data_IF_944072967941
#
_entry.id   IF_944072967941
#
_cell.length_a   1.000
_cell.length_b   1.000
_cell.length_c   1.000
_cell.angle_alpha   90.00
_cell.angle_beta   90.00
_cell.angle_gamma   90.00
#
_symmetry.space_group_name_H-M   'P 1'
#
loop_
_entity.id
_entity.type
_entity.pdbx_description
1 polymer ?
#
# COMPACT_ATOMS: atom_id res chain seq x y z
N UNK A 1 -56.10 38.37 47.25
CA UNK A 1 -55.70 37.73 46.13
C UNK A 1 -54.72 38.03 45.31
N UNK A 2 -54.15 36.46 45.93
CA UNK A 2 -52.60 36.75 45.32
C UNK A 2 -52.49 35.77 43.95
N UNK A 3 -51.91 36.35 42.71
CA UNK A 3 -52.37 35.92 41.65
C UNK A 3 -50.15 35.23 42.06
N UNK A 4 -50.27 34.00 41.60
CA UNK A 4 -48.75 33.24 41.54
C UNK A 4 -48.69 32.98 40.15
N UNK A 5 -47.44 33.87 39.31
CA UNK A 5 -47.44 33.22 38.26
C UNK A 5 -46.58 32.07 38.57
N UNK A 6 -46.82 31.22 37.65
CA UNK A 6 -45.70 29.97 37.06
C UNK A 6 -45.01 30.58 36.20
N UNK A 7 -43.71 30.61 35.85
CA UNK A 7 -43.00 30.70 34.95
C UNK A 7 -42.84 29.25 34.33
N UNK A 8 -42.78 28.36 33.23
CA UNK A 8 -42.34 27.70 32.57
C UNK A 8 -41.15 27.68 32.34
N UNK A 9 -39.66 26.73 32.52
CA UNK A 9 -38.44 27.31 31.70
C UNK A 9 -38.37 26.01 30.61
N UNK A 10 -38.79 26.28 29.47
CA UNK A 10 -38.12 25.52 28.47
C UNK A 10 -36.77 25.07 28.69
N UNK A 11 -36.44 24.08 28.99
CA UNK A 11 -34.98 23.50 28.66
C UNK A 11 -35.21 22.72 27.39
N UNK A 12 -34.34 23.31 26.52
CA UNK A 12 -33.89 23.25 25.07
C UNK A 12 -32.65 22.39 25.35
N UNK A 13 -33.25 20.67 25.46
CA UNK A 13 -31.80 19.80 25.04
C UNK A 13 -31.08 19.83 23.71
N UNK A 14 -29.99 20.39 23.54
CA UNK A 14 -29.33 20.46 22.57
C UNK A 14 -28.45 18.61 22.07
N UNK A 15 -29.08 17.71 21.74
CA UNK A 15 -29.09 17.38 20.72
C UNK A 15 -27.75 16.92 20.06
N UNK A 16 -26.51 17.08 20.50
CA UNK A 16 -25.01 17.02 19.78
C UNK A 16 -25.26 15.67 18.63
N UNK A 17 -26.02 15.59 17.33
CA UNK A 17 -25.89 14.71 16.68
C UNK A 17 -24.07 14.79 15.88
N UNK A 18 -23.84 14.04 16.60
CA UNK A 18 -22.08 13.35 15.87
C UNK A 18 -22.28 12.91 15.10
N UNK A 19 -21.69 13.81 13.97
CA UNK A 19 -21.91 12.87 12.79
C UNK A 19 -20.73 12.07 12.74
N UNK A 20 -21.06 10.95 12.93
CA UNK A 20 -19.64 10.01 12.42
C UNK A 20 -19.41 9.84 11.14
N UNK A 21 -18.35 10.77 10.55
CA UNK A 21 -17.78 11.03 9.73
C UNK A 21 -17.74 9.48 9.10
N UNK A 22 -18.55 9.12 7.87
CA UNK A 22 -18.53 7.38 7.58
C UNK A 22 -16.71 7.57 7.06
N UNK A 23 -15.82 6.74 7.73
CA UNK A 23 -14.35 6.47 7.68
C UNK A 23 -14.42 5.43 6.30
N UNK A 24 -13.86 5.55 5.34
CA UNK A 24 -13.39 4.59 4.11
C UNK A 24 -11.81 4.08 4.49
N UNK A 25 -11.91 3.54 4.94
CA UNK A 25 -10.60 2.03 4.73
C UNK A 25 -9.35 2.45 4.23
N UNK A 26 -8.74 2.12 4.81
CA UNK A 26 -7.14 2.15 3.77
C UNK A 26 -7.27 0.88 2.44
N UNK A 27 -8.43 0.00 2.63
CA UNK A 27 -8.15 -0.94 1.14
C UNK A 27 -8.78 -0.01 0.14
N UNK A 28 -9.45 1.54 0.11
CA UNK A 28 -9.86 2.09 -0.95
C UNK A 28 -8.89 3.12 -1.14
N UNK A 29 -7.77 2.77 -1.12
CA UNK A 29 -6.68 3.90 -1.69
C UNK A 29 -6.41 3.61 -2.96
N UNK A 30 -5.73 3.88 -3.51
CA UNK A 30 -5.03 3.20 -4.83
C UNK A 30 -3.80 3.06 -5.07
N UNK A 31 -3.85 1.76 -5.43
CA UNK A 31 -1.99 1.29 -5.24
C UNK A 31 -1.08 1.70 -5.93
N UNK A 32 -0.11 1.43 -5.48
CA UNK A 32 0.99 2.08 -5.99
C UNK A 32 1.87 1.12 -6.79
N UNK A 33 2.06 0.79 -7.98
CA UNK A 33 2.86 -0.08 -8.47
C UNK A 33 4.27 0.00 -8.84
N UNK A 34 5.34 -0.69 -8.92
CA UNK A 34 6.51 -0.79 -9.94
C UNK A 34 6.94 -2.25 -9.89
N UNK A 35 6.99 -2.78 -11.20
CA UNK A 35 7.99 -3.51 -11.46
C UNK A 35 9.58 -3.74 -11.86
N UNK A 36 10.24 -4.89 -10.78
CA UNK A 36 11.82 -5.21 -10.74
C UNK A 36 11.84 -6.13 -11.51
N UNK A 37 12.82 -6.04 -12.81
CA UNK A 37 13.21 -6.86 -14.02
C UNK A 37 14.27 -7.95 -13.14
N UNK A 38 14.73 -8.99 -13.70
CA UNK A 38 15.91 -9.64 -13.46
C UNK A 38 16.38 -10.18 -14.88
N UNK A 39 17.69 -10.83 -14.36
CA UNK A 39 17.72 -11.47 -15.54
C UNK A 39 17.68 -13.05 -15.68
N UNK A 40 17.71 -13.52 -16.76
CA UNK A 40 17.61 -14.95 -17.16
C UNK A 40 18.22 -15.78 -15.75
N UNK A 41 17.25 -16.67 -15.09
CA UNK A 41 18.05 -17.71 -13.92
C UNK A 41 18.49 -16.54 -12.43
N UNK A 42 18.33 -15.53 -12.82
CA UNK A 42 18.75 -14.83 -11.39
C UNK A 42 17.73 -14.28 -10.39
N UNK A 43 17.72 -14.06 -9.69
CA UNK A 43 17.47 -13.47 -8.37
C UNK A 43 18.11 -11.92 -7.98
N UNK A 44 19.26 -11.84 -8.57
CA UNK A 44 20.30 -10.67 -7.88
C UNK A 44 19.49 -9.38 -8.64
N UNK A 45 19.48 -8.43 -7.73
CA UNK A 45 18.40 -7.22 -8.57
C UNK A 45 19.72 -6.61 -8.59
N UNK A 46 19.87 -5.85 -10.64
CA UNK A 46 20.72 -5.09 -10.98
C UNK A 46 20.71 -3.96 -10.24
N UNK A 47 22.23 -3.26 -10.08
CA UNK A 47 22.35 -1.89 -10.03
C UNK A 47 21.49 -0.45 -10.23
N UNK A 48 21.16 -1.02 -11.98
CA UNK A 48 19.78 0.23 -12.13
C UNK A 48 18.25 -0.11 -11.87
N UNK A 49 17.91 -1.42 -11.51
CA UNK A 49 17.00 -1.68 -10.70
C UNK A 49 16.70 -1.26 -9.50
N UNK A 50 17.97 -1.37 -8.63
CA UNK A 50 18.29 -0.80 -6.95
C UNK A 50 17.81 0.60 -7.52
N UNK A 51 18.52 1.56 -8.27
CA UNK A 51 18.34 2.81 -8.20
C UNK A 51 16.46 3.30 -8.27
N UNK A 52 16.11 2.22 -9.18
CA UNK A 52 15.09 2.68 -9.59
C UNK A 52 13.81 2.39 -8.55
N UNK A 53 13.99 1.36 -7.63
CA UNK A 53 13.78 1.06 -6.39
C UNK A 53 13.40 2.06 -5.74
N UNK A 54 14.94 2.56 -5.29
CA UNK A 54 15.26 3.66 -4.27
C UNK A 54 14.84 5.19 -4.26
N UNK A 55 14.85 5.22 -5.90
CA UNK A 55 13.84 6.62 -5.99
C UNK A 55 12.42 6.09 -5.88
N UNK A 56 11.99 5.10 -6.27
CA UNK A 56 10.18 5.63 -6.31
C UNK A 56 9.70 5.05 -4.67
N UNK A 57 11.33 4.58 -4.16
CA UNK A 57 10.68 4.36 -2.33
C UNK A 57 10.66 6.16 -1.78
N UNK A 58 11.94 7.00 -2.38
CA UNK A 58 12.09 8.16 -1.94
C UNK A 58 10.59 8.58 -2.42
N UNK A 59 10.11 8.82 -3.45
CA UNK A 59 8.59 9.38 -3.71
C UNK A 59 7.82 8.64 -3.10
N UNK A 60 7.52 7.28 -2.61
CA UNK A 60 6.33 6.67 -1.90
C UNK A 60 6.41 7.32 -0.43
N UNK A 61 7.64 7.78 0.09
CA UNK A 61 7.90 8.18 1.29
C UNK A 61 7.10 9.76 1.86
N UNK A 62 7.60 10.48 0.15
CA UNK A 62 7.27 11.64 0.52
C UNK A 62 5.83 11.69 0.23
N UNK A 63 5.08 11.27 -0.67
CA UNK A 63 3.51 11.08 -1.10
C UNK A 63 2.59 10.70 0.22
N UNK A 64 3.07 9.48 0.81
CA UNK A 64 2.63 8.75 1.79
C UNK A 64 3.53 8.49 3.10
N UNK A 65 2.91 8.99 3.97
CA UNK A 65 3.31 9.23 5.53
C UNK A 65 3.18 7.44 6.06
N UNK A 66 2.32 6.65 5.62
CA UNK A 66 1.91 5.38 5.97
C UNK A 66 1.29 5.03 5.28
N UNK A 67 1.87 3.81 5.20
CA UNK A 67 1.56 2.92 4.38
C UNK A 67 1.06 1.27 4.86
N UNK A 68 -0.17 1.42 4.31
CA UNK A 68 -0.76 -0.06 4.80
C UNK A 68 -0.20 -1.03 4.24
N UNK A 69 -0.49 -1.32 3.25
CA UNK A 69 0.36 -3.15 2.95
C UNK A 69 1.32 -2.65 1.81
N UNK A 70 1.79 -3.87 1.79
CA UNK A 70 2.78 -4.24 0.87
C UNK A 70 3.00 -5.38 0.58
N UNK A 71 2.32 -5.67 -0.56
CA UNK A 71 2.52 -7.24 -1.47
C UNK A 71 2.83 -7.13 -2.75
N UNK A 72 3.79 -8.67 -2.58
CA UNK A 72 4.87 -8.93 -4.10
C UNK A 72 4.55 -9.63 -4.51
N UNK A 73 4.43 -9.83 -6.12
CA UNK A 73 4.49 -11.13 -6.83
C UNK A 73 5.63 -11.42 -7.53
N UNK A 74 6.78 -12.46 -7.09
CA UNK A 74 7.43 -12.52 -7.90
C UNK A 74 7.23 -13.80 -8.93
N UNK A 75 7.79 -13.33 -10.25
CA UNK A 75 7.82 -13.85 -11.73
C UNK A 75 8.79 -14.88 -11.98
N UNK A 76 8.53 -15.88 -12.52
CA UNK A 76 9.66 -16.40 -13.58
C UNK A 76 9.00 -17.23 -14.62
N UNK A 77 9.85 -17.36 -15.86
CA UNK A 77 9.34 -17.96 -16.82
C UNK A 77 9.83 -19.40 -16.89
N UNK A 78 8.89 -20.15 -17.21
CA UNK A 78 8.48 -21.68 -17.34
C UNK A 78 10.21 -22.01 -17.58
N UNK A 79 10.40 -21.73 -18.57
CA UNK A 79 11.74 -21.95 -19.41
C UNK A 79 13.18 -21.54 -18.03
N UNK A 80 12.87 -20.78 -17.24
CA UNK A 80 14.03 -20.87 -16.27
C UNK A 80 14.31 -21.77 -15.27
N UNK A 81 15.02 -22.00 -14.79
CA UNK A 81 16.00 -23.73 -13.96
C UNK A 81 15.47 -22.93 -12.33
N UNK A 82 14.59 -24.20 -12.49
CA UNK A 82 13.84 -23.83 -10.61
C UNK A 82 12.49 -23.02 -10.91
N UNK A 83 11.84 -22.51 -11.67
CA UNK A 83 11.23 -21.27 -11.77
C UNK A 83 10.61 -20.98 -10.61
N UNK A 84 9.62 -21.96 -10.35
CA UNK A 84 8.94 -22.06 -9.31
C UNK A 84 9.24 -21.31 -7.77
N UNK A 85 10.94 -21.95 -7.28
CA UNK A 85 11.58 -21.26 -6.78
C UNK A 85 12.30 -19.66 -6.90
N UNK A 86 12.86 -19.90 -8.26
CA UNK A 86 13.13 -18.17 -8.44
C UNK A 86 12.25 -17.97 -8.27
N UNK A 87 11.27 -17.44 -8.57
CA UNK A 87 9.87 -16.91 -8.50
C UNK A 87 9.80 -16.45 -6.98
N UNK A 88 10.04 -17.20 -5.86
CA UNK A 88 10.01 -16.58 -4.77
C UNK A 88 11.09 -16.17 -4.09
N UNK A 89 12.29 -16.65 -4.58
CA UNK A 89 13.97 -15.63 -4.20
C UNK A 89 14.01 -14.14 -4.91
N UNK A 90 13.27 -13.79 -6.18
CA UNK A 90 13.21 -12.96 -6.33
C UNK A 90 12.23 -11.83 -5.73
N UNK A 91 10.98 -12.48 -5.04
CA UNK A 91 10.22 -11.61 -4.32
C UNK A 91 10.69 -11.32 -2.80
N UNK A 92 11.27 -12.23 -2.33
CA UNK A 92 12.32 -12.51 -0.97
C UNK A 92 13.51 -11.36 -1.44
N UNK A 93 14.17 -11.16 -2.44
CA UNK A 93 15.20 -10.58 -2.06
C UNK A 93 14.59 -8.51 -2.81
N UNK A 94 13.86 -8.74 -2.87
CA UNK A 94 12.80 -7.05 -3.30
C UNK A 94 12.31 -6.54 -1.91
N UNK A 95 11.58 -7.60 -1.37
CA UNK A 95 11.38 -7.16 -0.28
C UNK A 95 12.07 -7.26 0.99
N UNK A 96 13.32 -7.41 0.75
CA UNK A 96 14.52 -7.26 1.75
C UNK A 96 15.01 -5.95 1.63
N UNK A 97 15.36 -5.41 0.13
CA UNK A 97 15.44 -3.81 -0.19
C UNK A 97 13.94 -3.09 -0.10
N UNK A 98 13.58 -3.30 -0.04
CA UNK A 98 11.87 -2.66 0.61
C UNK A 98 12.34 -2.63 2.43
N UNK A 99 12.72 -3.51 2.81
CA UNK A 99 13.06 -2.95 4.01
C UNK A 99 13.83 -2.32 4.58
N UNK A 100 15.20 -2.24 3.52
CA UNK A 100 16.29 -1.29 3.75
C UNK A 100 15.79 0.45 3.69
N UNK A 101 14.99 0.21 2.69
CA UNK A 101 14.73 1.73 2.23
C UNK A 101 13.34 2.42 2.95
N UNK A 102 13.16 1.11 3.83
CA UNK A 102 11.52 1.53 4.99
C UNK A 102 10.59 1.50 4.74
N UNK A 103 10.74 0.55 3.61
CA UNK A 103 8.84 1.00 2.76
C UNK A 103 8.49 -0.36 3.78
N UNK A 104 7.55 -0.49 4.68
CA UNK A 104 6.98 -1.29 5.76
C UNK A 104 5.70 -0.61 5.56
N UNK A 105 4.72 -2.06 5.57
CA UNK A 105 3.34 -2.20 5.71
C UNK A 105 2.88 -2.66 6.59
N UNK A 106 1.64 -2.52 6.91
CA UNK A 106 1.01 -2.80 8.68
C UNK A 106 0.53 -4.28 8.34
N UNK A 107 0.01 -4.77 6.79
CA UNK A 107 0.20 -5.75 5.70
C UNK A 107 1.30 -6.21 4.54
N UNK A 108 1.44 -7.61 4.78
CA UNK A 108 2.48 -7.20 4.37
C UNK A 108 2.61 -8.77 3.44
N UNK A 109 2.51 -9.27 2.32
CA UNK A 109 2.77 -10.95 1.94
C UNK A 109 3.52 -10.48 0.48
N UNK A 110 4.17 -12.30 0.29
CA UNK A 110 4.77 -12.20 -1.03
C UNK A 110 4.11 -13.62 -1.73
N UNK A 111 3.89 -13.95 -2.64
CA UNK A 111 3.91 -14.94 -3.95
C UNK A 111 5.28 -15.18 -4.91
N UNK A 112 5.62 -16.41 -4.94
CA UNK A 112 6.20 -17.25 -6.30
C UNK A 112 5.62 -17.71 -7.20
N UNK A 113 5.57 -17.17 -8.73
CA UNK A 113 4.35 -17.88 -9.27
C UNK A 113 5.04 -18.10 -11.00
N UNK A 114 4.94 -19.22 -11.59
CA UNK A 114 5.48 -19.25 -12.60
C UNK A 114 4.85 -18.23 -14.14
N UNK A 115 5.28 -17.40 -14.58
CA UNK A 115 4.64 -16.77 -15.61
C UNK A 115 3.85 -17.40 -16.42
N UNK A 116 2.27 -16.96 -16.77
CA UNK A 116 1.50 -17.26 -17.52
C UNK A 116 1.90 -15.87 -18.71
N UNK A 117 1.90 -16.22 -19.76
CA UNK A 117 2.46 -14.92 -21.16
C UNK A 117 1.07 -14.51 -21.55
N UNK A 118 0.76 -13.26 -21.11
CA UNK A 118 -0.80 -12.73 -21.52
C UNK A 118 -0.63 -11.45 -22.82
N UNK A 119 -2.02 -11.06 -23.40
CA UNK A 119 -2.00 -10.24 -24.46
C UNK A 119 -0.49 -8.87 -24.50
N UNK A 120 0.05 -8.98 -23.37
CA UNK A 120 0.86 -7.18 -23.12
C UNK A 120 2.40 -7.59 -23.47
N UNK A 121 3.17 -8.82 -23.88
CA UNK A 121 3.68 -8.98 -24.01
C UNK A 121 4.94 -8.51 -22.87
N UNK A 122 4.97 -8.81 -21.78
CA UNK A 122 5.33 -8.70 -20.65
C UNK A 122 6.42 -9.79 -19.92
N UNK A 123 7.42 -9.27 -19.76
CA UNK A 123 8.82 -10.40 -19.80
C UNK A 123 7.80 -10.94 -18.24
N UNK A 124 8.25 -12.30 -18.23
CA UNK A 124 7.87 -13.33 -17.04
C UNK A 124 9.20 -13.00 -16.05
N UNK A 125 10.35 -12.52 -16.30
CA UNK A 125 11.62 -12.18 -15.37
C UNK A 125 11.24 -10.86 -14.42
N UNK A 126 10.07 -10.97 -13.46
CA UNK A 126 10.19 -9.75 -12.74
C UNK A 126 9.25 -10.04 -11.74
N UNK A 127 9.98 -8.91 -10.63
CA UNK A 127 8.60 -8.84 -9.60
C UNK A 127 7.62 -7.48 -9.54
N UNK A 128 6.29 -8.20 -9.48
CA UNK A 128 5.54 -6.94 -9.20
C UNK A 128 5.10 -6.57 -7.47
N UNK A 129 6.17 -5.08 -7.53
CA UNK A 129 5.76 -4.90 -6.26
C UNK A 129 3.75 -3.77 -6.05
N UNK A 130 3.39 -3.82 -5.38
CA UNK A 130 1.99 -3.52 -4.77
C UNK A 130 2.39 -2.59 -3.52
N UNK A 131 2.24 -1.38 -3.34
CA UNK A 131 1.84 -0.60 -1.95
C UNK A 131 1.16 0.32 -2.17
N UNK A 132 0.16 -0.32 -1.07
CA UNK A 132 -1.47 0.55 -0.86
C UNK A 132 -0.97 1.54 0.78
N UNK A 133 -1.36 3.05 0.23
CA UNK A 133 -0.94 3.94 1.27
C UNK A 133 -2.24 3.27 2.01
N UNK A 134 -2.03 3.96 3.28
CA UNK A 134 -2.97 3.93 4.89
C UNK A 134 -3.50 5.47 5.02
N UNK A 135 -3.68 5.35 5.91
CA UNK A 135 -4.68 6.68 6.69
C UNK A 135 -4.28 6.46 8.42
N UNK A 136 -4.06 7.31 8.71
CA UNK A 136 -4.27 7.51 10.75
C UNK A 136 -5.43 6.79 11.11
N UNK A 137 -5.21 5.63 12.03
CA UNK A 137 -6.58 4.90 12.82
C UNK A 137 -7.16 4.64 11.53
N UNK A 138 -6.48 3.98 10.56
CA UNK A 138 -7.28 3.41 9.59
C UNK A 138 -8.77 4.40 9.06
N UNK A 139 -8.51 5.47 9.29
CA UNK A 139 -10.06 6.59 8.63
C UNK A 139 -8.88 7.44 7.64
N UNK A 140 -9.52 7.17 6.15
CA UNK A 140 -9.21 8.04 5.30
C UNK A 140 -10.17 8.85 4.87
N UNK A 141 -10.15 10.35 5.22
CA UNK A 141 -11.15 11.03 5.29
C UNK A 141 -11.63 11.30 3.60
N UNK A 142 -11.02 11.72 2.52
CA UNK A 142 -11.56 11.87 1.31
C UNK A 142 -10.70 10.93 0.46
N UNK A 143 -10.30 9.61 0.37
CA UNK A 143 -9.81 8.40 -0.74
C UNK A 143 -8.22 8.79 -0.94
N UNK A 144 -7.74 9.95 -0.06
CA UNK A 144 -6.44 10.74 -1.00
C UNK A 144 -5.47 10.39 0.40
N UNK A 145 -4.45 10.08 -0.30
CA UNK A 145 -3.32 9.60 0.99
C UNK A 145 -2.97 10.83 1.48
N UNK A 146 -2.41 11.36 2.58
CA UNK A 146 -2.38 12.62 3.73
C UNK A 146 -1.13 12.78 3.20
N UNK A 147 -0.77 13.93 2.51
CA UNK A 147 0.74 14.97 2.22
C UNK A 147 1.95 15.03 3.58
N UNK A 148 2.60 14.83 3.34
CA UNK A 148 3.48 14.97 4.61
C UNK A 148 3.33 16.52 4.62
N UNK A 149 3.16 17.26 5.89
CA UNK A 149 3.01 18.10 6.21
C UNK A 149 4.70 18.82 6.07
N UNK A 150 5.38 19.52 5.30
CA UNK A 150 6.79 20.28 5.34
C UNK A 150 7.34 21.03 6.55
#
# INVERSE_FOLDING_TARGET
MTMTKFAVAAAFALTYVHASAACDGASNMPGHYIDIVFDTDSSAISSAELSRLSEWSIDMHKRFPIIDTVWLNGLAERTEHDAQQLATRRAESVMSVLDQYSIHGENRALAGKIFKPDKFDQSGRRVEVNVSPGCPNHCCPNLNPIPKTQ
#
